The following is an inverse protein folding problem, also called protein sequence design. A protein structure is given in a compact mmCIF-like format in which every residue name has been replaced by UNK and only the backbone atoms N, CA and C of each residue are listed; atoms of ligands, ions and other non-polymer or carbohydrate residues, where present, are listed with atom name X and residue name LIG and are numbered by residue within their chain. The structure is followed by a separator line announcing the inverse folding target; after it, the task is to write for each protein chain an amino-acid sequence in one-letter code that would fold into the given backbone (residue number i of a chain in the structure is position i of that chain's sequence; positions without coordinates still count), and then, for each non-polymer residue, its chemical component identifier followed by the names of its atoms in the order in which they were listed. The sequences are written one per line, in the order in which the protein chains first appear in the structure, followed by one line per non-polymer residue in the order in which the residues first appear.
data_IF_688332632521
#
_entry.id   IF_688332632521
#
_cell.length_a   1.000
_cell.length_b   1.000
_cell.length_c   1.000
_cell.angle_alpha   90.00
_cell.angle_beta   90.00
_cell.angle_gamma   90.00
#
_symmetry.space_group_name_H-M   'P 1'
#
loop_
_entity.id
_entity.type
_entity.pdbx_description
1 polymer ?
#
# COMPACT_ATOMS: atom_id res chain seq x y z
N UNK A 1 -9.22 61.36 19.08
CA UNK A 1 -9.56 60.94 18.01
C UNK A 1 -8.58 61.24 16.67
N UNK A 2 -8.07 60.06 16.59
CA UNK A 2 -7.15 59.42 15.26
C UNK A 2 -7.48 58.06 15.32
N UNK A 3 -7.88 57.92 14.62
CA UNK A 3 -8.23 55.97 14.15
C UNK A 3 -6.94 56.00 12.67
N UNK A 4 -5.40 55.11 13.23
CA UNK A 4 -4.88 54.71 12.35
C UNK A 4 -5.00 53.17 12.24
N UNK A 5 -6.05 53.10 11.17
CA UNK A 5 -6.37 51.49 11.36
C UNK A 5 -4.99 51.11 9.94
N UNK A 6 -3.96 49.94 10.53
CA UNK A 6 -3.13 49.62 9.72
C UNK A 6 -4.16 48.21 9.25
N UNK A 7 -5.09 48.79 8.24
CA UNK A 7 -4.91 47.45 7.18
C UNK A 7 -3.76 46.12 6.87
N UNK A 8 -4.19 45.26 8.01
CA UNK A 8 -3.11 44.26 7.31
C UNK A 8 -3.33 43.71 6.17
N UNK A 9 -2.42 44.13 4.98
CA UNK A 9 -2.59 42.87 3.86
C UNK A 9 -2.43 41.62 4.16
N UNK A 10 -3.48 40.64 4.36
CA UNK A 10 -3.31 39.25 4.49
C UNK A 10 -2.95 39.11 3.36
N UNK A 11 -1.59 38.76 2.53
CA UNK A 11 -1.19 38.28 1.35
C UNK A 11 -1.76 36.73 1.28
N UNK A 12 -2.64 36.34 0.66
CA UNK A 12 -2.86 34.94 0.43
C UNK A 12 -2.22 34.13 -0.70
N UNK A 13 -0.81 33.46 0.01
CA UNK A 13 -0.26 32.48 -0.96
C UNK A 13 -0.77 31.48 -1.03
N UNK A 14 -1.62 31.76 -2.34
CA UNK A 14 -1.77 30.53 -2.56
C UNK A 14 -1.00 29.74 -3.31
N UNK A 15 0.18 28.88 -2.17
CA UNK A 15 0.94 27.73 -2.42
C UNK A 15 0.30 26.85 -3.88
N UNK A 16 0.75 27.24 -5.23
CA UNK A 16 0.62 26.76 -6.31
C UNK A 16 1.46 25.36 -6.53
N UNK A 17 0.85 24.50 -5.63
CA UNK A 17 1.81 23.13 -5.77
C UNK A 17 1.35 22.16 -7.05
N UNK A 18 2.13 22.80 -7.61
CA UNK A 18 1.92 21.90 -9.16
C UNK A 18 1.69 20.19 -8.23
N UNK A 19 0.83 19.72 -8.26
CA UNK A 19 0.44 18.18 -8.17
C UNK A 19 1.78 17.70 -9.08
N UNK A 20 2.42 17.20 -7.78
CA UNK A 20 3.64 15.98 -8.20
C UNK A 20 2.80 14.46 -8.37
N UNK A 21 3.01 14.04 -9.04
CA UNK A 21 3.04 12.61 -9.76
C UNK A 21 3.19 11.77 -8.57
N UNK A 22 2.47 10.28 -8.07
CA UNK A 22 3.09 9.51 -6.92
C UNK A 22 4.47 8.94 -7.47
N UNK A 23 4.94 8.98 -8.37
CA UNK A 23 5.99 8.46 -8.97
C UNK A 23 7.12 9.49 -8.12
N UNK A 24 7.21 10.56 -8.33
CA UNK A 24 8.04 11.63 -7.41
C UNK A 24 7.71 12.01 -5.81
N UNK A 25 6.92 11.59 -5.13
CA UNK A 25 7.20 11.64 -3.96
C UNK A 25 8.17 10.77 -3.32
N UNK A 26 8.91 11.39 -2.69
CA UNK A 26 10.10 10.76 -1.33
C UNK A 26 9.15 10.21 -0.92
N UNK A 27 10.15 8.29 -0.06
CA UNK A 27 9.31 7.26 1.01
C UNK A 27 8.65 8.28 2.01
N UNK A 28 9.31 9.52 2.81
CA UNK A 28 9.08 10.17 3.68
C UNK A 28 7.61 10.86 3.57
N UNK A 29 7.54 11.39 2.22
CA UNK A 29 6.02 11.93 1.70
C UNK A 29 4.91 11.19 1.43
N UNK A 30 5.31 9.96 0.52
CA UNK A 30 4.46 8.97 0.32
C UNK A 30 3.86 8.33 1.86
N UNK A 31 4.81 8.08 3.12
CA UNK A 31 3.98 8.05 4.37
C UNK A 31 3.35 8.44 4.83
N UNK A 32 3.52 9.84 4.89
CA UNK A 32 3.05 11.22 5.61
C UNK A 32 1.82 11.37 4.63
N UNK A 33 1.57 11.15 3.18
CA UNK A 33 0.04 11.27 2.85
C UNK A 33 -0.78 9.89 3.03
N UNK A 34 -0.08 8.72 3.39
CA UNK A 34 -0.92 7.35 3.21
C UNK A 34 -1.63 7.81 4.65
N UNK A 35 -0.54 8.37 6.10
CA UNK A 35 -0.90 8.43 7.40
C UNK A 35 -2.20 9.64 7.75
N UNK A 36 -1.97 10.83 6.65
CA UNK A 36 -3.05 11.63 6.09
C UNK A 36 -4.27 11.20 6.46
N UNK A 37 -4.09 10.11 5.03
CA UNK A 37 -5.38 9.33 4.73
C UNK A 37 -6.24 8.40 6.25
N UNK A 38 -5.24 7.66 6.22
CA UNK A 38 -5.79 7.21 7.85
C UNK A 38 -6.26 7.53 8.81
N UNK A 39 -5.51 9.13 9.33
CA UNK A 39 -6.34 9.91 10.27
C UNK A 39 -7.47 10.12 9.68
N UNK A 40 -7.75 10.75 8.74
CA UNK A 40 -9.29 11.44 8.26
C UNK A 40 -10.01 10.18 8.15
N UNK A 41 -9.84 8.92 7.43
CA UNK A 41 -10.72 7.89 7.59
C UNK A 41 -11.26 7.29 9.24
N UNK A 42 -10.42 7.05 10.01
CA UNK A 42 -10.62 7.50 11.44
C UNK A 42 -11.58 8.58 11.91
N UNK A 43 -11.41 9.81 11.92
CA UNK A 43 -11.89 10.85 12.50
C UNK A 43 -13.32 10.65 11.96
N UNK A 44 -13.20 10.23 10.68
CA UNK A 44 -15.10 10.08 10.06
C UNK A 44 -15.78 8.81 10.87
N UNK A 45 -14.87 7.81 10.80
CA UNK A 45 -15.46 6.62 11.34
C UNK A 45 -16.18 6.71 12.68
N UNK A 46 -14.81 7.69 13.35
CA UNK A 46 -15.63 7.61 14.90
C UNK A 46 -17.24 8.75 14.88
N UNK A 47 -16.73 9.88 14.10
CA UNK A 47 -17.76 10.82 13.86
C UNK A 47 -19.11 10.36 13.97
N UNK A 48 -18.84 9.30 12.75
CA UNK A 48 -20.03 8.55 12.12
C UNK A 48 -20.78 7.42 12.37
N UNK A 49 -19.97 6.84 13.89
CA UNK A 49 -20.28 5.45 14.69
C UNK A 49 -19.98 4.23 13.80
N UNK A 50 -19.44 4.03 13.34
CA UNK A 50 -18.98 2.70 12.43
C UNK A 50 -17.08 2.17 12.50
N UNK A 51 -16.55 3.55 13.71
CA UNK A 51 -15.08 3.09 14.22
C UNK A 51 -15.62 1.56 14.61
N UNK A 52 -14.77 0.57 14.26
CA UNK A 52 -14.75 -0.81 14.81
C UNK A 52 -14.26 -1.15 16.07
N UNK A 53 -12.99 -0.13 16.30
CA UNK A 53 -12.17 -0.11 17.85
C UNK A 53 -13.08 0.55 19.01
N UNK A 54 -14.41 0.91 18.97
CA UNK A 54 -15.30 1.58 19.84
C UNK A 54 -16.29 0.33 20.58
N UNK A 55 -16.52 -0.69 20.03
CA UNK A 55 -17.07 -1.73 20.35
C UNK A 55 -16.27 -2.86 21.41
N UNK A 56 -16.97 -3.41 22.10
CA UNK A 56 -15.85 -4.95 22.65
C UNK A 56 -15.35 -5.92 21.52
N UNK A 57 -14.37 -5.86 21.75
CA UNK A 57 -13.56 -6.45 20.70
C UNK A 57 -14.26 -8.14 20.57
N UNK A 58 -14.97 -8.80 21.11
CA UNK A 58 -15.16 -10.33 21.47
C UNK A 58 -15.20 -10.90 20.32
N UNK A 59 -15.85 -10.46 19.06
CA UNK A 59 -16.52 -10.81 18.07
C UNK A 59 -16.24 -10.21 16.64
N UNK A 60 -15.10 -9.28 16.96
CA UNK A 60 -15.15 -8.61 15.34
C UNK A 60 -14.25 -9.29 14.12
N UNK A 61 -14.62 -10.17 13.38
CA UNK A 61 -14.09 -11.02 12.51
C UNK A 61 -13.00 -10.02 11.14
N UNK A 62 -11.58 -10.11 11.72
CA UNK A 62 -10.72 -9.14 11.26
C UNK A 62 -10.55 -9.44 10.02
N UNK A 63 -10.29 -8.08 8.86
CA UNK A 63 -10.32 -8.25 7.43
C UNK A 63 -9.00 -9.55 7.20
N UNK A 64 -9.25 -9.97 5.69
CA UNK A 64 -8.46 -11.10 5.40
C UNK A 64 -8.81 -11.20 4.38
N UNK A 65 -7.64 -11.62 3.64
CA UNK A 65 -7.74 -11.85 1.78
C UNK A 65 -8.39 -13.35 1.56
N UNK A 66 -9.27 -13.03 1.03
CA UNK A 66 -10.15 -14.09 0.05
C UNK A 66 -9.47 -15.29 -0.64
N UNK A 67 -8.27 -14.93 -1.19
CA UNK A 67 -7.43 -15.89 -2.40
C UNK A 67 -6.55 -16.41 -1.11
N UNK A 68 -6.55 -16.76 -0.07
CA UNK A 68 -5.31 -17.10 0.39
C UNK A 68 -5.44 -17.84 2.11
N UNK A 69 -6.52 -16.94 2.13
CA UNK A 69 -7.12 -17.15 3.90
C UNK A 69 -6.51 -16.20 5.16
N UNK A 70 -5.14 -15.47 4.73
CA UNK A 70 -4.28 -14.52 5.57
C UNK A 70 -5.14 -13.39 5.93
N UNK A 71 -4.97 -13.07 7.43
CA UNK A 71 -5.59 -11.70 7.69
C UNK A 71 -4.52 -10.91 7.15
N UNK A 72 -5.14 -9.46 6.96
CA UNK A 72 -4.39 -7.91 6.74
C UNK A 72 -3.76 -8.06 8.10
N UNK A 73 -2.85 -6.98 8.31
CA UNK A 73 -2.27 -6.59 9.40
C UNK A 73 -2.17 -5.20 9.47
N UNK A 74 -2.06 -4.87 10.82
CA UNK A 74 -1.43 -3.18 11.23
C UNK A 74 -2.74 -1.93 10.61
N UNK A 75 -2.65 -0.79 9.77
CA UNK A 75 -3.10 0.13 9.34
C UNK A 75 -4.11 -0.83 8.51
N UNK A 76 -3.95 -1.58 7.85
CA UNK A 76 -4.73 -2.17 6.77
C UNK A 76 -5.57 -3.18 7.21
N UNK A 77 -5.24 -3.88 8.17
CA UNK A 77 -6.58 -4.41 8.92
C UNK A 77 -7.52 -3.11 9.55
N UNK A 78 -7.21 -2.14 10.05
CA UNK A 78 -8.45 -1.34 10.37
C UNK A 78 -8.69 -0.31 9.52
N UNK A 79 -8.12 0.07 8.35
CA UNK A 79 -9.03 0.23 7.44
C UNK A 79 -9.59 -0.60 6.59
N UNK A 80 -9.86 -1.59 6.79
CA UNK A 80 -10.64 -2.77 5.73
C UNK A 80 -11.78 -3.09 6.56
N UNK A 81 -11.39 -3.20 8.13
CA UNK A 81 -12.71 -3.66 9.16
C UNK A 81 -13.22 -1.87 9.62
N UNK A 82 -12.86 -0.73 9.57
CA UNK A 82 -13.76 0.50 9.25
C UNK A 82 -14.73 0.28 8.20
N UNK A 83 -14.23 0.05 6.59
CA UNK A 83 -14.91 0.32 5.17
C UNK A 83 -15.78 -1.06 5.34
N UNK A 84 -15.62 -1.81 5.80
CA UNK A 84 -16.62 -3.00 6.15
C UNK A 84 -18.23 -3.01 6.90
N UNK A 85 -17.60 -1.81 8.13
CA UNK A 85 -18.47 -1.32 8.54
C UNK A 85 -19.45 -0.14 8.03
N UNK A 86 -18.70 1.01 7.46
CA UNK A 86 -18.79 2.04 6.61
C UNK A 86 -19.87 1.42 5.66
N UNK A 87 -20.13 0.64 5.07
CA UNK A 87 -20.77 0.01 3.73
C UNK A 87 -21.80 -1.75 4.22
N UNK A 88 -21.62 -1.85 5.31
CA UNK A 88 -22.05 -2.92 6.20
C UNK A 88 -22.01 -4.08 5.03
N UNK A 89 -21.23 -4.78 5.02
CA UNK A 89 -20.71 -5.61 4.52
C UNK A 89 -21.01 -6.81 5.45
N UNK A 90 -21.36 -7.86 5.10
CA UNK A 90 -21.67 -9.23 5.57
C UNK A 90 -20.57 -9.80 6.24
N UNK A 91 -19.39 -9.92 5.22
CA UNK A 91 -17.91 -10.98 5.82
C UNK A 91 -17.00 -9.49 5.44
N UNK A 92 -15.82 -9.40 5.80
CA UNK A 92 -14.87 -8.85 6.21
C UNK A 92 -13.40 -9.47 5.12
N UNK A 93 -14.14 -9.67 4.11
CA UNK A 93 -13.52 -10.87 3.00
C UNK A 93 -12.68 -9.59 2.09
N UNK A 94 -11.75 -9.30 1.55
CA UNK A 94 -11.06 -8.89 0.35
C UNK A 94 -10.35 -9.25 -0.76
N UNK A 95 -10.66 -9.39 -1.77
CA UNK A 95 -9.41 -9.78 -2.73
C UNK A 95 -9.14 -8.71 -3.98
N UNK A 96 -7.60 -8.86 -4.45
CA UNK A 96 -7.33 -7.46 -4.83
C UNK A 96 -7.91 -7.96 -6.46
N UNK A 97 -7.63 -6.72 -7.38
CA UNK A 97 -7.90 -7.12 -8.75
C UNK A 97 -6.68 -8.83 -9.40
N UNK A 98 -5.79 -8.43 -8.68
CA UNK A 98 -4.78 -9.64 -9.40
C UNK A 98 -5.61 -10.69 -8.69
N UNK A 99 -5.47 -10.95 -7.78
CA UNK A 99 -5.93 -12.11 -7.13
C UNK A 99 -7.53 -12.71 -7.62
N UNK A 100 -8.30 -11.41 -8.05
CA UNK A 100 -9.62 -11.62 -8.67
C UNK A 100 -8.86 -12.59 -10.42
N UNK A 101 -8.45 -11.79 -10.81
CA UNK A 101 -7.52 -12.38 -12.16
C UNK A 101 -7.15 -13.51 -12.31
N UNK A 102 -6.17 -13.85 -10.84
CA UNK A 102 -5.84 -15.46 -10.92
C UNK A 102 -6.58 -16.46 -10.18
N UNK A 103 -7.88 -16.18 -9.78
CA UNK A 103 -9.13 -17.12 -9.30
C UNK A 103 -9.50 -16.91 -10.92
N UNK A 104 -9.52 -16.67 -12.35
CA UNK A 104 -9.98 -17.07 -13.31
C UNK A 104 -11.50 -15.77 -13.60
N UNK A 105 -11.59 -15.29 -12.58
CA UNK A 105 -12.39 -13.98 -13.08
C UNK A 105 -12.69 -13.50 -14.30
N UNK A 106 -14.07 -13.87 -15.26
CA UNK A 106 -13.68 -12.95 -16.20
C UNK A 106 -13.57 -11.66 -16.05
N UNK A 107 -13.65 -11.07 -17.80
CA UNK A 107 -12.94 -9.40 -17.63
C UNK A 107 -14.38 -8.93 -17.62
N UNK A 108 -15.86 -9.39 -17.74
CA UNK A 108 -16.74 -8.89 -17.92
C UNK A 108 -17.48 -8.39 -16.57
N UNK A 109 -17.30 -9.71 -15.92
CA UNK A 109 -17.42 -9.94 -13.85
C UNK A 109 -16.77 -8.66 -13.58
N UNK A 110 -15.25 -8.65 -13.71
CA UNK A 110 -14.25 -7.90 -13.32
C UNK A 110 -14.53 -6.34 -13.47
N UNK A 111 -15.53 -5.99 -15.13
CA UNK A 111 -15.42 -4.62 -15.18
C UNK A 111 -16.89 -4.48 -14.75
N UNK A 112 -17.75 -4.75 -14.61
CA UNK A 112 -18.58 -4.69 -13.85
C UNK A 112 -18.78 -4.50 -12.22
N UNK A 113 -17.53 -5.12 -11.74
CA UNK A 113 -17.60 -4.56 -10.10
C UNK A 113 -16.82 -3.02 -10.23
N UNK A 114 -15.77 -2.92 -11.25
CA UNK A 114 -14.65 -1.81 -10.61
C UNK A 114 -15.49 -0.82 -11.86
N UNK A 115 -16.41 -0.99 -12.78
CA UNK A 115 -17.28 0.12 -12.98
C UNK A 115 -18.20 0.69 -12.94
N UNK A 116 -18.66 -0.42 -11.78
CA UNK A 116 -20.06 0.34 -10.79
C UNK A 116 -19.36 0.89 -9.76
N UNK A 117 -19.39 2.37 -10.06
CA UNK A 117 -19.58 3.48 -8.44
C UNK A 117 -20.26 3.03 -7.47
N UNK A 118 -21.72 2.59 -7.74
CA UNK A 118 -22.22 1.80 -6.16
C UNK A 118 -21.51 0.82 -5.59
N UNK A 119 -20.31 0.33 -6.09
CA UNK A 119 -20.02 -0.89 -5.19
C UNK A 119 -18.60 -0.45 -4.58
N UNK A 120 -19.01 -0.27 -3.18
CA UNK A 120 -18.04 0.37 -2.26
C UNK A 120 -16.35 -0.27 -2.26
N UNK A 121 -15.30 0.24 -2.61
CA UNK A 121 -13.75 -0.31 -2.89
C UNK A 121 -13.30 0.51 -1.65
N UNK A 122 -12.58 -0.68 -1.13
CA UNK A 122 -11.37 -0.36 -0.15
C UNK A 122 -10.30 -0.19 -0.99
N UNK A 123 -8.87 0.66 -0.13
CA UNK A 123 -8.08 0.90 -0.95
C UNK A 123 -7.11 0.33 0.12
N UNK A 124 -5.84 -0.45 0.21
CA UNK A 124 -5.14 -0.83 0.78
C UNK A 124 -3.67 -0.39 0.32
N UNK A 125 -2.90 0.40 1.03
CA UNK A 125 -1.48 0.81 0.82
C UNK A 125 -0.48 0.03 1.28
N UNK A 126 0.59 -0.38 -0.02
CA UNK A 126 1.82 -1.16 0.40
C UNK A 126 2.62 -0.14 0.10
N UNK A 127 3.22 0.48 1.12
CA UNK A 127 4.91 1.19 0.79
C UNK A 127 5.69 0.64 0.97
N UNK A 128 6.68 0.11 -0.72
CA UNK A 128 7.42 -0.34 -0.78
C UNK A 128 8.79 0.09 0.02
N UNK A 129 9.08 -0.16 0.87
CA UNK A 129 10.33 0.18 1.87
C UNK A 129 11.42 0.09 1.30
N UNK A 130 11.98 -1.02 0.92
CA UNK A 130 12.74 -1.36 -0.07
C UNK A 130 12.84 -2.45 -1.30
N UNK A 131 13.32 -2.76 -2.39
CA UNK A 131 13.07 -3.50 -3.13
C UNK A 131 14.86 -4.49 -2.99
N UNK A 132 14.87 -5.52 -3.59
CA UNK A 132 16.09 -6.47 -3.60
C UNK A 132 15.91 -6.96 -5.23
N UNK A 133 16.80 -6.08 -5.36
CA UNK A 133 17.82 -6.32 -6.81
C UNK A 133 18.94 -7.46 -6.93
N UNK A 134 18.48 -8.65 -7.64
CA UNK A 134 19.42 -9.76 -7.73
C UNK A 134 20.54 -9.09 -9.10
N UNK A 135 21.60 -8.53 -8.31
CA UNK A 135 22.33 -7.91 -9.36
C UNK A 135 23.69 -8.96 -9.50
N UNK A 136 24.01 -9.08 -10.77
CA UNK A 136 24.71 -10.48 -10.28
C UNK A 136 26.08 -9.86 -10.30
N UNK A 137 26.93 -10.30 -10.05
CA UNK A 137 28.47 -10.06 -10.00
C UNK A 137 29.22 -10.79 -11.32
N UNK A 138 30.20 -9.55 -11.79
CA UNK A 138 30.89 -9.81 -13.37
C UNK A 138 31.81 -10.63 -13.06
N UNK A 139 32.41 -11.20 -13.74
CA UNK A 139 33.64 -12.28 -13.96
C UNK A 139 34.74 -10.69 -14.50
N UNK A 140 35.54 -11.32 -14.09
CA UNK A 140 37.10 -10.86 -15.01
C UNK A 140 37.01 -9.76 -16.18
N UNK A 141 36.01 -10.72 -17.00
CA UNK A 141 36.17 -10.19 -18.37
C UNK A 141 35.11 -9.65 -18.36
N UNK A 142 33.90 -9.37 -17.42
CA UNK A 142 33.11 -8.32 -17.42
C UNK A 142 31.29 -9.04 -17.84
N UNK A 143 31.42 -10.49 -17.87
CA UNK A 143 29.85 -11.31 -17.86
C UNK A 143 29.31 -11.38 -16.62
N UNK A 144 28.11 -11.30 -16.60
CA UNK A 144 27.58 -11.95 -15.36
C UNK A 144 27.32 -13.02 -15.46
N UNK A 145 28.05 -13.68 -14.07
CA UNK A 145 28.17 -14.87 -13.50
C UNK A 145 26.56 -15.83 -13.02
N UNK A 146 26.26 -16.52 -13.70
CA UNK A 146 25.08 -17.02 -13.85
C UNK A 146 24.77 -17.68 -12.24
N UNK A 147 23.68 -17.74 -11.66
CA UNK A 147 23.64 -17.88 -10.09
C UNK A 147 23.34 -19.87 -9.93
N UNK A 148 23.22 -20.31 -11.02
CA UNK A 148 23.50 -21.97 -11.10
C UNK A 148 24.34 -22.37 -11.97
N UNK A 149 24.66 -23.69 -11.92
CA UNK A 149 25.88 -24.12 -13.41
C UNK A 149 25.08 -25.19 -13.88
N UNK A 150 25.68 -25.83 -14.84
CA UNK A 150 24.81 -27.03 -16.18
C UNK A 150 23.81 -27.71 -14.94
N UNK A 151 24.08 -28.20 -14.31
CA UNK A 151 23.77 -29.01 -13.18
C UNK A 151 22.92 -28.66 -12.34
N UNK A 152 22.30 -27.41 -12.20
CA UNK A 152 21.09 -26.58 -11.37
C UNK A 152 21.85 -26.39 -9.91
N UNK A 153 22.74 -26.71 -10.13
CA UNK A 153 23.77 -26.43 -8.44
C UNK A 153 23.91 -24.59 -8.18
N UNK A 154 24.09 -23.98 -6.74
CA UNK A 154 24.43 -22.85 -6.58
C UNK A 154 26.05 -22.87 -6.46
N UNK A 155 26.52 -21.96 -8.22
CA UNK A 155 27.61 -22.09 -8.37
C UNK A 155 28.63 -20.96 -7.11
N UNK A 156 29.81 -22.10 -6.30
CA UNK A 156 30.57 -21.48 -5.66
C UNK A 156 31.78 -21.03 -6.30
N UNK A 157 32.60 -20.09 -5.41
CA UNK A 157 34.14 -19.78 -5.49
C UNK A 157 35.10 -21.26 -4.47
N UNK A 158 36.09 -21.19 -5.05
CA UNK A 158 37.38 -22.03 -5.04
C UNK A 158 37.56 -22.09 -3.18
N UNK A 159 36.69 -20.82 -2.34
CA UNK A 159 36.37 -20.99 -1.14
C UNK A 159 35.62 -21.90 -0.46
N UNK A 160 34.56 -21.70 -0.84
CA UNK A 160 33.27 -22.93 -0.69
C UNK A 160 32.12 -21.29 -0.43
N UNK A 161 32.19 -20.33 -0.88
CA UNK A 161 31.83 -18.79 -0.97
C UNK A 161 30.91 -18.91 -2.37
N UNK A 162 29.09 -18.75 -2.05
CA UNK A 162 28.68 -18.17 -3.40
C UNK A 162 29.18 -17.13 -3.86
N UNK A 163 29.06 -17.57 -5.67
CA UNK A 163 29.92 -16.41 -6.60
C UNK A 163 28.63 -15.30 -6.66
N UNK A 164 27.57 -14.96 -5.86
CA UNK A 164 26.59 -13.63 -6.20
C UNK A 164 27.30 -12.99 -4.63
N UNK A 165 26.84 -11.80 -5.08
CA UNK A 165 26.62 -10.95 -3.65
C UNK A 165 24.91 -10.44 -4.00
N UNK A 166 24.84 -10.37 -2.96
CA UNK A 166 23.49 -9.38 -2.45
C UNK A 166 23.98 -7.71 -2.26
N UNK A 167 23.62 -7.03 -3.29
CA UNK A 167 23.72 -5.68 -2.64
C UNK A 167 22.72 -5.27 -1.54
N UNK A 168 22.47 -4.70 -0.97
CA UNK A 168 21.90 -3.65 -0.01
C UNK A 168 21.69 -2.47 -0.12
N UNK A 169 20.86 -1.75 -0.47
CA UNK A 169 20.90 -0.39 -0.33
C UNK A 169 19.92 -0.07 0.63
#
# INVERSE_FOLDING_TARGET
MSQNTQEQNVQNNEVNTEKKKWEDYTLAEKKESYLRLVVKEIAEAIKNDYAPFTKEAKNLPRAYNGSNGLPYTNLNSLMLDIKQKQYGYEDNVWISLNDAKFLKATKEEIDSIFNNKNIPKAQVSYIKTFEIEFVYKLDKDGNKIPLLDENGNQRMNQNGKPLFEIATE
#
